data_IF_482153683779
#
_entry.id   IF_482153683779
#
_cell.length_a   1.000
_cell.length_b   1.000
_cell.length_c   1.000
_cell.angle_alpha   90.00
_cell.angle_beta   90.00
_cell.angle_gamma   90.00
#
_symmetry.space_group_name_H-M   'P 1'
#
loop_
_entity.id
_entity.type
_entity.pdbx_description
1 polymer ?
#
# COMPACT_ATOMS: atom_id res chain seq x y z
N UNK A 1 -0.95 10.76 -10.79
CA UNK A 1 -0.35 11.21 -9.79
C UNK A 1 -1.40 11.34 -8.53
N UNK A 2 -0.83 11.04 -7.31
CA UNK A 2 -1.74 10.54 -5.85
C UNK A 2 -1.35 11.69 -5.48
N UNK A 3 -2.89 12.31 -4.83
CA UNK A 3 -3.24 13.30 -3.89
C UNK A 3 -2.46 13.15 -2.51
N UNK A 4 -2.81 11.64 -2.30
CA UNK A 4 -2.75 10.84 -1.31
C UNK A 4 -1.39 9.98 -1.20
N UNK A 5 -0.87 10.12 0.37
CA UNK A 5 -0.03 9.12 0.87
C UNK A 5 -0.55 7.56 1.05
N UNK A 6 -1.13 6.72 0.28
CA UNK A 6 -2.05 5.72 0.75
C UNK A 6 -1.52 4.71 1.95
N UNK A 7 -0.03 5.24 2.48
CA UNK A 7 0.75 4.67 3.53
C UNK A 7 1.14 5.22 4.20
N UNK A 8 0.65 6.50 4.69
CA UNK A 8 0.75 7.57 5.61
C UNK A 8 0.96 6.48 6.86
N UNK A 9 2.30 6.80 7.33
CA UNK A 9 2.60 6.59 8.83
C UNK A 9 2.87 4.78 8.90
N UNK A 10 3.00 4.32 7.80
CA UNK A 10 3.44 3.09 7.72
C UNK A 10 5.17 2.35 6.99
N UNK A 11 5.08 3.87 5.81
CA UNK A 11 6.69 3.61 5.30
C UNK A 11 7.70 4.24 6.23
N UNK A 12 8.74 3.64 6.28
CA UNK A 12 10.04 3.76 6.69
C UNK A 12 11.19 3.45 6.03
N UNK A 13 12.60 4.00 6.24
CA UNK A 13 13.65 4.25 5.69
C UNK A 13 14.34 2.96 6.15
N UNK A 14 15.33 2.48 5.20
CA UNK A 14 16.17 1.18 5.86
C UNK A 14 16.82 1.37 7.06
N UNK A 15 16.75 3.08 7.62
CA UNK A 15 17.52 3.15 9.28
C UNK A 15 16.21 2.54 10.09
N UNK A 16 15.05 2.80 9.77
CA UNK A 16 13.79 2.54 10.74
C UNK A 16 13.32 3.57 11.07
N UNK A 17 13.54 4.41 10.22
CA UNK A 17 12.79 6.08 10.58
C UNK A 17 11.55 6.11 10.03
N UNK A 18 10.51 6.61 10.19
CA UNK A 18 9.28 6.78 9.90
C UNK A 18 9.60 7.85 8.51
N UNK A 19 9.24 7.72 7.61
CA UNK A 19 8.60 8.76 6.58
C UNK A 19 8.14 9.81 6.81
N UNK A 20 8.27 10.90 6.82
CA UNK A 20 7.06 12.07 6.91
C UNK A 20 6.50 12.60 5.54
N UNK A 21 5.13 13.15 5.55
CA UNK A 21 4.57 13.10 4.59
C UNK A 21 4.41 14.77 4.15
N UNK A 22 4.86 15.15 2.76
CA UNK A 22 4.59 16.25 2.41
C UNK A 22 4.11 16.61 1.10
N UNK A 23 3.95 17.47 0.38
CA UNK A 23 3.56 17.76 -0.96
C UNK A 23 4.04 18.52 -1.76
N UNK A 24 4.23 18.12 -2.61
CA UNK A 24 5.24 19.13 -3.86
C UNK A 24 3.93 19.41 -4.93
N UNK A 25 3.68 20.77 -4.82
CA UNK A 25 2.09 20.75 -5.62
C UNK A 25 0.86 20.14 -4.77
N UNK A 26 0.23 19.23 -6.03
CA UNK A 26 -0.90 18.48 -5.59
C UNK A 26 -0.55 17.40 -5.10
N UNK A 27 0.80 16.55 -5.29
CA UNK A 27 1.50 15.54 -5.13
C UNK A 27 1.79 15.23 -3.87
N UNK A 28 1.13 14.06 -3.52
CA UNK A 28 1.77 13.06 -2.40
C UNK A 28 3.50 12.87 -2.03
N UNK A 29 3.80 13.18 -0.91
CA UNK A 29 5.26 12.36 -1.36
C UNK A 29 5.76 11.94 0.35
N UNK A 30 6.37 10.76 0.04
CA UNK A 30 7.17 10.08 1.25
C UNK A 30 8.60 10.89 1.22
N UNK A 31 8.35 11.44 2.51
CA UNK A 31 9.68 12.31 3.02
C UNK A 31 11.17 11.36 3.40
N UNK A 32 12.04 11.00 3.13
CA UNK A 32 12.98 9.97 3.60
C UNK A 32 14.43 11.36 3.96
N UNK A 33 15.31 10.98 5.27
CA UNK A 33 16.22 11.65 5.41
C UNK A 33 17.40 11.00 4.72
N UNK A 34 18.47 11.23 3.89
CA UNK A 34 19.59 11.24 3.72
C UNK A 34 20.80 11.90 4.01
N UNK A 35 21.38 11.26 5.15
CA UNK A 35 22.03 12.64 5.72
C UNK A 35 21.30 13.81 6.05
N UNK A 36 21.71 15.10 5.70
CA UNK A 36 21.00 16.61 5.95
C UNK A 36 19.94 16.67 5.03
N UNK A 37 20.17 15.73 3.72
CA UNK A 37 19.01 16.23 2.66
C UNK A 37 17.92 15.64 3.13
N UNK A 38 16.55 16.55 2.50
CA UNK A 38 15.13 15.49 3.13
C UNK A 38 15.13 15.32 1.51
N UNK A 39 14.40 14.09 1.01
CA UNK A 39 14.34 13.24 -0.15
C UNK A 39 13.15 12.94 -0.51
N UNK A 40 12.49 13.99 -1.17
CA UNK A 40 11.18 13.69 -1.20
C UNK A 40 10.58 12.71 -2.61
N UNK A 41 9.96 11.45 -2.26
CA UNK A 41 9.88 10.85 -3.03
C UNK A 41 8.41 10.22 -3.64
N UNK A 42 7.68 10.20 -4.48
CA UNK A 42 6.48 10.23 -5.15
C UNK A 42 5.91 9.21 -4.62
N UNK A 43 4.65 9.84 -3.45
CA UNK A 43 3.90 8.72 -3.00
C UNK A 43 3.11 7.49 -4.00
N UNK A 44 2.76 7.93 -5.43
CA UNK A 44 2.66 7.29 -6.15
C UNK A 44 3.57 5.90 -6.41
N UNK A 45 4.41 6.24 -6.95
CA UNK A 45 5.97 5.33 -7.11
C UNK A 45 5.64 4.62 -6.31
N UNK A 46 5.47 4.37 -4.79
CA UNK A 46 6.03 3.84 -3.83
C UNK A 46 4.87 2.70 -3.58
N UNK A 47 3.34 3.48 -3.55
CA UNK A 47 2.29 2.92 -3.37
C UNK A 47 1.97 1.89 -4.56
N UNK A 48 2.39 2.19 -5.57
CA UNK A 48 2.39 1.74 -6.71
C UNK A 48 3.12 0.09 -6.70
N UNK A 49 4.02 0.35 -6.17
CA UNK A 49 5.05 -1.00 -5.62
C UNK A 49 4.05 -1.72 -4.74
N UNK A 50 3.99 -1.11 -3.87
CA UNK A 50 3.68 -1.76 -2.31
C UNK A 50 1.69 -2.57 -2.86
N UNK A 51 1.42 -2.16 -4.17
CA UNK A 51 -0.16 -3.06 -4.38
C UNK A 51 0.75 -4.07 -5.40
N UNK A 52 1.47 -4.00 -6.46
CA UNK A 52 1.84 -4.74 -7.17
C UNK A 52 2.30 -5.99 -6.59
N UNK A 53 3.26 -5.45 -5.71
CA UNK A 53 3.90 -6.82 -4.18
C UNK A 53 2.48 -7.44 -3.79
N UNK A 54 1.27 -6.62 -3.38
CA UNK A 54 0.28 -7.31 -2.62
C UNK A 54 -0.55 -8.22 -3.70
N UNK A 55 -0.82 -7.38 -4.60
CA UNK A 55 -1.40 -8.54 -6.01
C UNK A 55 -0.33 -9.82 -6.41
N UNK A 56 0.84 -9.69 -6.32
CA UNK A 56 1.68 -10.65 -6.69
C UNK A 56 1.31 -11.74 -5.34
N UNK A 57 1.66 -11.53 -4.27
CA UNK A 57 1.09 -12.12 -3.13
C UNK A 57 -0.63 -13.05 -3.31
N UNK A 58 -1.49 -11.96 -3.87
CA UNK A 58 -2.50 -12.46 -3.22
C UNK A 58 -3.31 -13.46 -4.96
N UNK A 59 -2.42 -13.06 -5.70
CA UNK A 59 -2.29 -13.88 -7.10
C UNK A 59 -1.51 -15.78 -6.56
N UNK A 60 -0.29 -15.55 -6.39
CA UNK A 60 0.19 -17.12 -5.47
C UNK A 60 -0.45 -17.95 -4.89
N UNK A 61 -1.95 -17.25 -4.66
CA UNK A 61 -2.62 -17.71 -3.34
C UNK A 61 -4.32 -17.79 -3.85
N UNK A 62 -4.44 -17.38 -5.18
CA UNK A 62 -5.39 -16.66 -5.46
C UNK A 62 -6.47 -17.56 -5.03
N UNK A 63 -6.82 -19.19 -5.11
CA UNK A 63 -7.85 -19.63 -4.77
C UNK A 63 -8.19 -19.41 -2.76
N UNK A 64 -7.14 -19.89 -2.34
CA UNK A 64 -6.79 -19.24 -0.70
C UNK A 64 -7.72 -17.62 -0.52
N UNK A 65 -6.75 -17.17 -1.38
CA UNK A 65 -7.20 -15.84 -0.83
C UNK A 65 -8.87 -15.02 -1.21
N UNK A 66 -9.53 -15.75 -2.19
CA UNK A 66 -10.87 -15.65 -2.49
C UNK A 66 -11.68 -16.72 -1.62
N UNK A 67 -11.13 -17.46 -1.50
CA UNK A 67 -11.81 -18.15 -0.37
C UNK A 67 -11.93 -17.88 1.24
N UNK A 68 -10.73 -17.17 1.34
CA UNK A 68 -11.19 -16.32 2.78
C UNK A 68 -11.80 -15.26 2.60
N UNK A 69 -11.76 -14.73 1.80
CA UNK A 69 -12.71 -13.17 1.15
C UNK A 69 -14.29 -13.22 1.69
N UNK A 70 -14.81 -14.80 0.57
CA UNK A 70 -16.06 -15.21 0.81
C UNK A 70 -16.46 -15.63 1.98
N UNK A 71 -15.59 -16.26 2.76
CA UNK A 71 -15.54 -16.69 4.47
C UNK A 71 -16.24 -15.54 5.22
N UNK A 72 -15.33 -14.59 4.60
CA UNK A 72 -15.67 -13.12 5.55
C UNK A 72 -16.93 -12.55 5.54
N UNK A 73 -16.87 -12.43 3.95
CA UNK A 73 -18.00 -11.68 3.72
C UNK A 73 -19.39 -12.69 3.90
N UNK A 74 -19.68 -13.93 4.38
CA UNK A 74 -20.56 -15.06 4.38
C UNK A 74 -21.30 -15.24 3.30
N UNK A 75 -20.89 -15.00 1.91
CA UNK A 75 -21.25 -15.54 1.11
C UNK A 75 -20.95 -16.37 0.13
N UNK A 76 -21.06 -17.37 -1.16
CA UNK A 76 -20.43 -17.67 -1.73
C UNK A 76 -20.94 -17.91 -3.11
N UNK A 77 -21.79 -17.23 -3.26
CA UNK A 77 -22.26 -17.16 -4.67
C UNK A 77 -21.47 -17.00 -5.35
N UNK A 78 -21.84 -17.24 -7.24
CA UNK A 78 -20.90 -16.93 -8.10
C UNK A 78 -20.56 -15.24 -8.54
N UNK A 79 -21.87 -14.50 -7.96
CA UNK A 79 -21.38 -13.31 -7.81
C UNK A 79 -20.70 -12.50 -7.11
N UNK A 80 -20.74 -12.91 -5.86
CA UNK A 80 -19.95 -12.49 -5.10
C UNK A 80 -18.24 -12.68 -5.15
N UNK A 81 -18.06 -14.14 -5.82
CA UNK A 81 -16.96 -14.48 -6.41
C UNK A 81 -16.52 -14.21 -7.39
N UNK A 82 -17.14 -13.77 -8.55
CA UNK A 82 -16.76 -12.53 -9.26
C UNK A 82 -15.96 -11.38 -9.13
N UNK A 83 -17.32 -11.00 -8.25
CA UNK A 83 -16.87 -9.60 -7.65
C UNK A 83 -15.06 -9.43 -7.14
N UNK A 84 -14.79 -10.51 -6.31
CA UNK A 84 -13.75 -10.53 -5.20
C UNK A 84 -12.61 -10.69 -6.31
N UNK A 85 -12.59 -11.41 -6.76
CA UNK A 85 -12.12 -11.80 -8.50
C UNK A 85 -11.72 -10.85 -9.17
N UNK A 86 -12.44 -9.56 -9.11
CA UNK A 86 -12.13 -8.45 -9.78
C UNK A 86 -11.46 -7.90 -9.47
N UNK A 87 -11.91 -7.19 -8.21
CA UNK A 87 -10.87 -6.79 -6.74
C UNK A 87 -9.85 -7.05 -7.04
N UNK A 88 -9.22 -8.13 -6.86
CA UNK A 88 -7.94 -8.79 -7.02
C UNK A 88 -7.09 -8.25 -8.16
N UNK A 89 -8.16 -8.47 -8.98
CA UNK A 89 -7.25 -8.06 -10.22
C UNK A 89 -7.01 -6.68 -10.69
N UNK A 90 -7.73 -5.71 -9.69
CA UNK A 90 -7.38 -4.20 -9.63
C UNK A 90 -6.72 -3.66 -8.47
N UNK A 91 -6.15 -4.16 -7.50
CA UNK A 91 -5.15 -3.81 -6.94
C UNK A 91 -4.45 -2.78 -7.22
N UNK A 92 -3.53 -3.17 -8.13
CA UNK A 92 -2.81 -2.31 -8.47
C UNK A 92 -2.95 -0.92 -9.25
N UNK A 93 -4.50 -0.64 -9.60
CA UNK A 93 -5.53 0.54 -10.40
C UNK A 93 -5.96 1.06 -8.67
N UNK A 94 -5.93 0.84 -7.61
CA UNK A 94 -6.17 1.28 -6.46
C UNK A 94 -5.16 2.60 -6.17
N UNK A 95 -3.93 2.82 -6.71
CA UNK A 95 -3.06 4.18 -6.27
C UNK A 95 -3.89 5.13 -6.41
N UNK A 96 -3.56 5.88 -5.01
CA UNK A 96 -4.27 7.20 -4.35
C UNK A 96 -5.24 7.29 -4.09
N UNK A 97 -6.51 6.08 -4.11
CA UNK A 97 -7.10 5.86 -3.33
C UNK A 97 -6.82 5.72 -1.53
N UNK A 98 -7.54 6.70 -1.28
CA UNK A 98 -7.31 7.13 0.52
C UNK A 98 -7.97 5.65 1.42
N UNK A 99 -6.61 5.12 2.48
CA UNK A 99 -6.84 4.16 3.31
C UNK A 99 -7.76 5.03 4.24
N UNK A 100 -8.36 4.70 5.73
CA UNK A 100 -8.57 4.97 6.23
C UNK A 100 -7.61 5.76 7.63
N UNK A 101 -7.72 6.33 8.06
CA UNK A 101 -6.44 6.55 9.76
C UNK A 101 -6.61 5.31 10.25
N UNK A 102 -8.21 5.01 10.18
CA UNK A 102 -8.24 3.96 11.32
C UNK A 102 -7.79 2.64 11.13
N UNK A 103 -8.06 2.17 9.40
CA UNK A 103 -7.33 0.88 9.25
C UNK A 103 -5.96 1.18 8.99
N UNK A 104 -5.17 2.17 8.72
CA UNK A 104 -3.70 2.29 8.87
C UNK A 104 -3.16 1.68 10.75
N UNK A 105 -3.67 2.46 11.40
CA UNK A 105 -3.19 2.25 12.63
C UNK A 105 -3.58 0.70 12.94
N UNK A 106 -4.50 0.47 12.71
CA UNK A 106 -4.09 -1.14 12.94
C UNK A 106 -3.61 -2.45 12.10
N UNK A 107 -3.59 -1.45 11.18
CA UNK A 107 -2.44 -2.39 10.02
C UNK A 107 -0.83 -1.99 10.94
N UNK A 108 -0.59 -0.59 11.97
CA UNK A 108 0.83 -0.76 11.97
C UNK A 108 0.79 -1.41 13.70
N UNK A 109 -0.48 -1.88 13.95
CA UNK A 109 -0.74 -2.26 15.37
C UNK A 109 0.30 -3.82 15.08
N UNK A 110 -1.00 -4.61 13.98
CA UNK A 110 -0.17 -5.62 13.24
C UNK A 110 1.38 -5.87 12.77
N UNK A 111 2.11 -4.89 12.95
CA UNK A 111 3.39 -5.07 12.45
C UNK A 111 3.55 -4.58 10.85
N UNK A 112 2.74 -4.35 10.66
CA UNK A 112 2.76 -3.85 8.86
C UNK A 112 3.73 -2.69 9.03
N UNK A 113 4.79 -2.93 7.71
CA UNK A 113 5.61 -1.38 7.71
C UNK A 113 5.98 -1.69 6.28
N UNK A 114 6.37 -0.41 5.61
CA UNK A 114 7.23 -0.41 4.46
C UNK A 114 8.54 0.16 4.42
N UNK A 115 9.40 -0.40 4.15
CA UNK A 115 10.75 -0.26 3.81
C UNK A 115 10.89 0.55 2.29
N UNK A 116 11.39 1.74 2.57
CA UNK A 116 12.10 2.25 0.87
C UNK A 116 13.49 2.69 1.02
N UNK A 117 14.11 2.24 0.18
CA UNK A 117 15.57 3.05 -0.17
C UNK A 117 14.96 4.70 -0.29
N UNK A 118 16.42 5.47 -0.92
CA UNK A 118 16.49 6.87 -0.84
C UNK A 118 16.00 7.18 -2.74
N UNK A 119 15.95 5.70 -3.22
CA UNK A 119 15.37 6.09 -4.58
C UNK A 119 13.78 5.95 -4.62
N UNK A 120 13.06 5.48 -3.65
CA UNK A 120 11.84 4.74 -3.56
C UNK A 120 11.66 3.87 -4.01
N UNK A 121 12.63 3.11 -3.95
CA UNK A 121 12.00 1.47 -4.23
C UNK A 121 11.85 0.38 -3.19
N UNK A 122 10.55 0.00 -3.03
CA UNK A 122 10.49 -0.75 -1.72
C UNK A 122 11.04 -1.89 -1.75
N UNK A 123 11.78 -2.30 -0.69
CA UNK A 123 12.91 -3.17 -0.09
C UNK A 123 12.65 -4.37 0.59
N UNK A 124 11.65 -3.91 1.48
CA UNK A 124 11.26 -4.74 2.17
C UNK A 124 9.64 -4.67 2.46
#
# INVERSE_FOLDING_TARGET
MAANAMFAGLVVDEDGNAAEIAWVGENACYVVMDDDFRRHIDAEQVDRQVLRFMRGQVEDNRDLAVAQMLEMLGKDDIFTKAAVESSINNIDKQVGQPIPEEARQWMGMLGFSIVIDFHGNVVD
#
